data_IF_126700441520
#
_entry.id   IF_126700441520
#
_cell.length_a   1.000
_cell.length_b   1.000
_cell.length_c   1.000
_cell.angle_alpha   90.00
_cell.angle_beta   90.00
_cell.angle_gamma   90.00
#
_symmetry.space_group_name_H-M   'P 1'
#
loop_
_entity.id
_entity.type
_entity.pdbx_description
1 polymer ?
#
# COMPACT_ATOMS: atom_id res chain seq x y z
N UNK A 1 14.15 -10.62 -14.11
CA UNK A 1 14.14 -9.31 -13.00
C UNK A 1 12.77 -9.72 -12.75
N UNK A 2 11.70 -9.06 -11.89
CA UNK A 2 10.69 -8.60 -11.64
C UNK A 2 10.32 -7.29 -11.79
N UNK A 3 9.21 -7.05 -12.21
CA UNK A 3 9.06 -5.57 -11.92
C UNK A 3 7.24 -5.50 -10.82
N UNK A 4 7.12 -4.90 -10.48
CA UNK A 4 5.58 -4.46 -9.74
C UNK A 4 5.17 -3.23 -10.14
N UNK A 5 4.10 -2.92 -10.66
CA UNK A 5 4.05 -1.71 -10.86
C UNK A 5 2.58 -1.31 -10.37
N UNK A 6 2.54 0.30 -9.52
CA UNK A 6 1.45 0.52 -9.46
C UNK A 6 0.82 1.52 -9.82
N UNK A 7 -0.50 1.77 -10.53
CA UNK A 7 -0.64 3.24 -10.74
C UNK A 7 -1.18 3.74 -10.63
N UNK A 8 -1.17 4.71 -9.34
CA UNK A 8 -2.15 5.84 -8.43
C UNK A 8 -1.86 7.04 -8.69
N UNK A 9 -2.76 7.75 -8.43
CA UNK A 9 -2.43 9.52 -8.08
C UNK A 9 -2.09 9.99 -6.54
N UNK A 10 -0.34 10.19 -6.60
CA UNK A 10 -0.12 11.86 -5.83
C UNK A 10 1.12 10.96 -4.77
N UNK A 11 1.39 11.41 -3.94
CA UNK A 11 2.60 10.56 -3.37
C UNK A 11 3.22 11.34 -1.41
N UNK A 12 3.86 10.42 -1.15
CA UNK A 12 4.86 10.92 0.12
C UNK A 12 4.97 9.79 1.42
N UNK A 13 6.16 9.11 1.60
CA UNK A 13 7.26 9.64 1.81
C UNK A 13 8.34 8.57 2.28
N UNK A 14 9.60 8.05 1.72
CA UNK A 14 11.30 8.16 2.32
C UNK A 14 11.50 6.52 2.69
N UNK A 15 12.59 6.00 2.79
CA UNK A 15 13.07 4.76 2.35
C UNK A 15 12.82 3.43 3.40
N UNK A 16 12.75 2.36 3.07
CA UNK A 16 12.51 1.63 1.47
C UNK A 16 10.79 1.87 0.85
N UNK A 17 10.01 2.95 1.74
CA UNK A 17 8.70 2.84 1.51
C UNK A 17 8.32 4.00 0.59
N UNK A 18 7.75 4.07 -0.32
CA UNK A 18 7.03 4.87 -1.23
C UNK A 18 5.59 5.06 -1.30
N UNK A 19 4.66 5.74 -0.40
CA UNK A 19 3.51 5.80 -0.70
C UNK A 19 2.52 6.95 -1.98
N UNK A 20 1.51 6.73 -2.08
CA UNK A 20 0.82 7.62 -3.17
C UNK A 20 -0.87 8.17 -2.89
N UNK A 21 -1.37 9.38 -3.01
CA UNK A 21 -2.37 10.27 -2.42
C UNK A 21 -3.44 10.76 -3.14
N UNK A 22 -4.20 10.64 -3.42
CA UNK A 22 -5.28 11.08 -4.48
C UNK A 22 -6.30 12.17 -3.95
N UNK A 23 -6.69 13.69 -4.77
CA UNK A 23 -6.98 14.69 -4.19
C UNK A 23 -8.51 14.94 -4.99
N UNK A 24 -9.38 15.67 -4.68
CA UNK A 24 -10.79 15.72 -5.15
C UNK A 24 -10.78 16.60 -6.19
N UNK A 25 -11.52 16.69 -7.52
CA UNK A 25 -11.94 17.77 -8.26
C UNK A 25 -13.13 18.79 -7.31
N UNK A 26 -12.54 19.73 -6.85
CA UNK A 26 -13.57 20.96 -5.83
C UNK A 26 -14.12 20.66 -5.16
N UNK A 27 -13.65 21.63 -3.93
CA UNK A 27 -14.88 21.89 -2.44
C UNK A 27 -14.92 20.65 -1.77
N UNK A 28 -14.88 19.56 -1.76
CA UNK A 28 -15.34 18.61 -1.46
C UNK A 28 -14.18 18.17 -0.64
N UNK A 29 -14.45 17.03 0.93
CA UNK A 29 -13.81 17.06 1.37
C UNK A 29 -12.95 15.59 0.99
N UNK A 30 -12.04 15.49 1.03
CA UNK A 30 -11.14 14.74 0.39
C UNK A 30 -10.96 13.64 1.30
N UNK A 31 -11.59 12.39 2.05
CA UNK A 31 -10.87 11.76 2.82
C UNK A 31 -9.28 11.18 2.26
N UNK A 32 -8.61 11.63 3.30
CA UNK A 32 -6.93 11.33 2.69
C UNK A 32 -7.10 9.93 2.68
N UNK A 33 -5.92 9.25 1.91
CA UNK A 33 -5.84 8.15 1.15
C UNK A 33 -4.05 8.09 0.80
N UNK A 34 -3.70 7.13 1.25
CA UNK A 34 -1.96 7.04 0.75
C UNK A 34 -2.16 5.29 0.41
N UNK A 35 -0.98 4.87 -0.81
CA UNK A 35 -1.05 3.40 -1.34
C UNK A 35 0.25 2.93 -1.30
N UNK A 36 0.85 2.46 -0.78
CA UNK A 36 2.18 2.00 -0.88
C UNK A 36 3.22 0.95 -1.57
N UNK A 37 3.75 0.58 -2.32
CA UNK A 37 4.41 -0.65 -2.86
C UNK A 37 6.08 -0.66 -1.85
N UNK A 38 6.14 -1.65 -1.39
CA UNK A 38 7.65 -1.96 -0.75
C UNK A 38 8.34 -3.44 -1.44
N UNK A 39 9.69 -3.89 -1.30
CA UNK A 39 9.89 -5.06 -0.73
C UNK A 39 11.19 -4.98 0.00
N UNK A 40 11.45 -6.14 0.56
CA UNK A 40 12.80 -6.30 1.60
C UNK A 40 14.21 -5.66 0.69
N UNK A 41 15.19 -4.87 1.32
CA UNK A 41 16.43 -4.74 0.93
C UNK A 41 17.29 -5.60 1.40
N UNK A 42 17.92 -5.90 0.96
CA UNK A 42 18.87 -7.53 0.56
C UNK A 42 20.08 -6.93 0.74
N UNK A 43 20.97 -6.81 1.87
CA UNK A 43 22.39 -6.41 1.89
C UNK A 43 22.96 -7.90 2.39
N UNK A 44 22.74 -9.05 1.60
CA UNK A 44 23.82 -9.73 1.15
C UNK A 44 25.06 -9.65 0.45
N UNK A 45 26.12 -9.71 1.10
CA UNK A 45 27.63 -8.93 0.33
C UNK A 45 27.93 -9.96 -0.56
N UNK A 46 27.84 -11.57 -0.51
CA UNK A 46 28.49 -12.39 -1.28
C UNK A 46 27.81 -12.93 -2.27
N UNK A 47 26.45 -12.49 -2.34
CA UNK A 47 25.83 -12.63 -4.03
C UNK A 47 25.49 -11.93 -5.02
N UNK A 48 26.19 -11.68 -5.88
CA UNK A 48 26.04 -10.21 -7.04
C UNK A 48 24.09 -9.48 -6.75
N UNK A 49 24.31 -8.69 -6.02
CA UNK A 49 23.40 -7.26 -6.40
C UNK A 49 21.39 -7.55 -6.40
N UNK A 50 21.20 -7.38 -5.44
CA UNK A 50 19.94 -7.17 -5.44
C UNK A 50 19.62 -5.39 -5.73
N UNK A 51 19.45 -5.45 -6.77
CA UNK A 51 18.95 -3.60 -7.08
C UNK A 51 17.53 -3.73 -6.53
N UNK A 52 17.02 -2.89 -5.40
CA UNK A 52 16.11 -2.66 -5.25
C UNK A 52 15.98 -0.94 -5.86
N UNK A 53 15.18 -1.00 -7.09
CA UNK A 53 14.68 0.47 -7.41
C UNK A 53 13.52 0.79 -7.89
N UNK A 54 13.28 2.46 -7.51
CA UNK A 54 12.00 2.83 -7.70
C UNK A 54 12.10 3.95 -8.66
N UNK A 55 10.84 4.48 -9.32
CA UNK A 55 10.78 5.25 -10.26
C UNK A 55 9.53 5.65 -10.71
N UNK A 56 9.72 6.64 -10.08
CA UNK A 56 7.83 7.65 -10.78
C UNK A 56 7.45 7.87 -11.90
N UNK A 57 6.67 7.92 -12.73
CA UNK A 57 6.31 8.27 -14.33
C UNK A 57 4.73 8.32 -14.04
N UNK A 58 4.95 9.07 -15.51
CA UNK A 58 3.06 10.04 -15.82
C UNK A 58 2.40 8.65 -16.18
N UNK A 59 1.63 8.21 -15.84
CA UNK A 59 0.42 7.29 -16.26
C UNK A 59 -0.26 7.30 -17.26
N UNK A 60 -0.62 8.23 -17.50
CA UNK A 60 -1.27 9.67 -18.53
C UNK A 60 -0.44 9.79 -19.72
N UNK A 61 0.61 9.55 -20.03
CA UNK A 61 1.27 9.53 -21.24
C UNK A 61 1.92 8.36 -21.59
N UNK A 62 1.60 8.11 -22.92
CA UNK A 62 1.98 6.87 -23.52
C UNK A 62 3.74 7.08 -23.31
N UNK A 63 4.28 7.90 -23.73
CA UNK A 63 5.44 8.39 -23.94
C UNK A 63 6.23 8.04 -22.31
N UNK A 64 5.85 8.46 -21.42
CA UNK A 64 6.65 8.32 -20.06
C UNK A 64 6.19 6.74 -19.80
N UNK A 65 5.35 6.12 -19.91
CA UNK A 65 4.79 4.35 -19.68
C UNK A 65 5.97 3.96 -20.67
N UNK A 66 5.89 4.11 -22.40
CA UNK A 66 7.02 3.38 -22.88
C UNK A 66 8.30 3.64 -23.11
N UNK A 67 8.98 4.81 -22.14
CA UNK A 67 10.18 4.94 -21.61
C UNK A 67 10.37 4.18 -20.53
N UNK A 68 9.54 3.77 -19.48
CA UNK A 68 10.18 2.92 -18.22
C UNK A 68 9.89 1.91 -19.16
N UNK A 69 9.36 0.87 -19.54
CA UNK A 69 9.26 -0.06 -20.10
C UNK A 69 10.43 -0.85 -21.10
N UNK A 70 10.65 0.07 -22.07
CA UNK A 70 11.96 0.36 -22.59
C UNK A 70 13.09 0.35 -21.45
N UNK A 71 13.27 1.35 -20.76
CA UNK A 71 14.17 1.42 -20.28
C UNK A 71 14.93 -0.29 -19.61
N UNK A 72 13.63 -0.54 -18.47
CA UNK A 72 13.73 -1.75 -18.07
C UNK A 72 13.98 -3.08 -19.16
N UNK A 73 13.57 -3.32 -20.04
CA UNK A 73 13.48 -4.05 -21.12
C UNK A 73 15.00 -4.35 -21.54
N UNK A 74 15.73 -3.07 -21.34
CA UNK A 74 16.98 -3.18 -22.04
C UNK A 74 17.98 -3.54 -20.93
N UNK A 75 17.85 -2.96 -19.54
CA UNK A 75 19.07 -2.74 -18.81
C UNK A 75 18.46 -4.27 -17.41
N UNK A 76 17.40 -4.43 -17.48
CA UNK A 76 16.86 -5.00 -16.41
C UNK A 76 16.61 -4.24 -15.19
N UNK A 77 16.74 -3.03 -15.17
CA UNK A 77 16.73 -2.40 -14.23
C UNK A 77 15.90 -0.45 -14.09
N UNK A 78 15.45 0.13 -13.06
CA UNK A 78 14.68 1.16 -13.18
C UNK A 78 15.60 2.20 -12.94
N UNK A 79 15.42 3.37 -13.76
CA UNK A 79 16.16 4.57 -12.95
C UNK A 79 16.06 4.91 -12.22
N UNK A 80 16.86 4.91 -10.77
CA UNK A 80 16.83 4.93 -9.85
C UNK A 80 16.80 6.64 -9.61
N UNK A 81 15.73 6.83 -9.43
CA UNK A 81 15.58 8.88 -9.17
C UNK A 81 15.80 8.85 -7.70
N UNK A 82 16.79 8.92 -6.98
CA UNK A 82 17.13 9.81 -5.88
C UNK A 82 16.32 10.68 -5.53
N UNK A 83 15.86 10.57 -4.29
CA UNK A 83 15.29 12.39 -3.93
C UNK A 83 15.84 13.73 -4.20
N UNK A 84 16.52 14.62 -5.19
CA UNK A 84 17.13 15.20 -5.49
C UNK A 84 16.56 16.25 -4.02
N UNK A 85 17.15 17.31 -3.94
CA UNK A 85 17.18 18.53 -2.97
C UNK A 85 15.96 19.31 -3.69
N UNK A 86 15.55 19.21 -5.08
CA UNK A 86 14.49 19.94 -5.69
C UNK A 86 13.42 19.26 -5.12
N UNK A 87 12.20 19.54 -4.62
CA UNK A 87 10.54 19.23 -4.00
C UNK A 87 10.00 18.01 -5.12
N UNK A 88 10.56 18.21 -6.31
CA UNK A 88 9.99 17.96 -8.01
C UNK A 88 8.80 16.23 -7.27
N UNK A 89 9.08 15.52 -6.59
CA UNK A 89 8.46 14.29 -5.88
C UNK A 89 7.28 14.69 -5.12
N UNK A 90 7.24 16.23 -4.07
CA UNK A 90 6.20 16.31 -3.16
C UNK A 90 5.52 17.47 -4.24
N UNK A 91 5.49 17.65 -5.61
CA UNK A 91 4.84 18.53 -5.89
C UNK A 91 3.42 17.80 -6.74
N UNK A 92 2.24 18.32 -6.42
CA UNK A 92 1.15 18.12 -6.94
C UNK A 92 0.94 17.60 -7.87
N UNK A 93 0.12 16.55 -9.07
CA UNK A 93 0.06 16.39 -10.46
C UNK A 93 -0.89 17.59 -10.19
N UNK A 94 -0.46 18.08 -11.87
CA UNK A 94 -1.24 18.99 -12.28
C UNK A 94 -2.55 18.15 -12.96
N UNK A 95 -4.13 18.76 -12.98
CA UNK A 95 -5.64 18.53 -13.32
C UNK A 95 -5.64 17.27 -14.90
N UNK A 96 -5.60 16.39 -14.76
CA UNK A 96 -6.07 15.39 -16.12
C UNK A 96 -4.59 15.02 -16.42
N UNK A 97 -3.46 15.17 -15.48
CA UNK A 97 -2.38 13.90 -15.47
C UNK A 97 -2.46 13.44 -14.05
N UNK A 98 -1.66 11.51 -14.43
CA UNK A 98 -1.99 10.96 -13.52
C UNK A 98 -0.35 10.25 -13.40
N UNK A 99 0.09 9.83 -12.25
CA UNK A 99 1.55 9.33 -11.95
C UNK A 99 1.20 7.35 -11.51
N UNK A 100 2.40 7.32 -11.39
CA UNK A 100 2.36 5.88 -11.05
C UNK A 100 3.72 6.00 -10.54
N UNK A 101 4.40 4.68 -9.51
CA UNK A 101 5.66 3.89 -9.03
C UNK A 101 5.44 2.38 -9.16
N UNK A 102 6.85 2.36 -9.62
CA UNK A 102 7.12 1.32 -9.92
C UNK A 102 8.73 0.53 -9.27
N UNK A 103 7.93 -0.68 -8.96
CA UNK A 103 9.66 -1.05 -7.69
C UNK A 103 9.70 -2.87 -8.83
N UNK A 104 11.28 -2.36 -8.75
CA UNK A 104 12.15 -3.45 -9.36
C UNK A 104 12.91 -4.09 -8.47
N UNK A 105 13.19 -6.40 -8.20
CA UNK A 105 14.31 -6.70 -7.72
C UNK A 105 14.72 -7.29 -8.76
N UNK A 106 16.23 -7.16 -8.60
CA UNK A 106 17.07 -8.02 -10.02
C UNK A 106 17.92 -8.30 -9.46
N UNK A 107 18.10 -9.55 -9.48
CA UNK A 107 19.41 -11.19 -8.80
C UNK A 107 19.22 -11.48 -10.42
N UNK A 108 20.86 -12.49 -10.15
CA UNK A 108 21.43 -13.64 -10.69
C UNK A 108 21.36 -15.02 -9.85
N UNK A 109 20.45 -15.62 -10.95
CA UNK A 109 20.67 -17.38 -10.18
C UNK A 109 21.64 -18.12 -10.77
N UNK A 110 22.27 -19.21 -10.19
CA UNK A 110 23.11 -20.53 -10.84
C UNK A 110 21.98 -21.18 -11.15
N UNK A 111 22.41 -22.33 -11.91
CA UNK A 111 21.80 -23.77 -12.89
C UNK A 111 21.31 -24.42 -11.45
N UNK A 112 19.79 -24.54 -11.57
CA UNK A 112 19.45 -25.01 -10.19
C UNK A 112 18.83 -24.37 -8.76
N UNK A 113 19.29 -22.77 -8.85
CA UNK A 113 19.28 -21.94 -7.50
C UNK A 113 17.74 -21.45 -8.09
N UNK A 114 16.95 -21.45 -6.67
CA UNK A 114 16.01 -20.92 -6.20
C UNK A 114 15.92 -19.50 -5.32
N UNK A 115 15.33 -18.72 -5.66
CA UNK A 115 15.22 -17.60 -4.49
C UNK A 115 13.47 -16.99 -4.39
N UNK A 116 13.33 -16.42 -3.27
CA UNK A 116 12.21 -16.21 -3.06
C UNK A 116 12.24 -14.85 -2.89
N UNK A 117 11.17 -13.39 -3.43
CA UNK A 117 11.05 -12.54 -4.04
C UNK A 117 9.84 -12.12 -3.25
N UNK A 118 9.77 -11.20 -2.61
CA UNK A 118 8.42 -10.83 -2.03
C UNK A 118 8.19 -9.23 -2.09
N UNK A 119 7.11 -8.77 -2.26
CA UNK A 119 6.95 -7.53 -1.92
C UNK A 119 5.18 -7.23 -1.03
N UNK A 120 5.23 -6.19 -1.10
CA UNK A 120 4.23 -5.61 0.03
C UNK A 120 3.25 -4.76 -1.23
N UNK A 121 2.22 -4.48 -0.76
CA UNK A 121 1.14 -3.30 -1.34
C UNK A 121 0.46 -3.23 -0.14
N UNK A 122 0.49 -1.69 0.42
CA UNK A 122 -0.64 -1.38 1.27
C UNK A 122 -1.55 0.00 0.88
N UNK A 123 -2.65 0.53 2.06
CA UNK A 123 -2.90 1.79 1.72
C UNK A 123 -3.87 2.24 3.23
N UNK A 124 -3.09 3.47 3.63
CA UNK A 124 -4.19 4.25 4.51
C UNK A 124 -5.17 5.08 4.17
N UNK A 125 -6.56 4.33 4.06
CA UNK A 125 -7.41 5.58 4.17
C UNK A 125 -8.07 5.05 5.34
N UNK A 126 -8.11 5.95 6.37
CA UNK A 126 -8.23 5.97 7.55
C UNK A 126 -9.75 6.49 7.67
N UNK A 127 -10.35 7.09 6.91
CA UNK A 127 -12.19 7.39 7.21
C UNK A 127 -12.79 6.73 6.01
N UNK A 128 -13.82 6.31 6.42
CA UNK A 128 -15.13 6.05 5.66
C UNK A 128 -16.39 6.52 5.70
N UNK A 129 -16.81 7.41 4.66
CA UNK A 129 -18.36 7.85 4.82
C UNK A 129 -19.74 7.64 3.84
N UNK A 130 -20.53 7.49 4.88
CA UNK A 130 -21.94 6.93 4.38
C UNK A 130 -23.42 8.13 3.91
N UNK A 131 -22.65 9.69 4.70
CA UNK A 131 -23.67 10.72 4.61
C UNK A 131 -22.28 12.18 4.69
N UNK A 132 -22.64 12.43 4.71
CA UNK A 132 -22.17 14.06 4.58
C UNK A 132 -21.23 14.27 6.53
N UNK A 133 -22.15 13.56 7.02
CA UNK A 133 -22.21 13.86 8.31
C UNK A 133 -21.90 12.63 9.07
N UNK A 134 -21.85 11.49 8.61
CA UNK A 134 -21.84 10.28 9.15
C UNK A 134 -19.80 9.68 8.65
N UNK A 135 -19.01 10.22 8.85
CA UNK A 135 -17.39 9.82 8.64
C UNK A 135 -16.93 9.19 9.79
N UNK A 136 -16.46 7.90 9.59
CA UNK A 136 -16.35 7.26 10.71
C UNK A 136 -14.64 6.88 10.18
N UNK A 137 -13.67 6.58 11.63
CA UNK A 137 -12.54 5.66 11.37
C UNK A 137 -12.45 4.32 11.39
N UNK A 138 -11.61 4.20 10.45
CA UNK A 138 -11.60 2.47 10.24
C UNK A 138 -10.75 1.53 11.22
N UNK A 139 -10.93 0.47 11.81
CA UNK A 139 -10.18 0.36 12.88
C UNK A 139 -9.18 -0.33 12.59
N UNK A 140 -8.27 -0.23 11.54
CA UNK A 140 -6.72 -0.49 11.53
C UNK A 140 -5.63 1.26 12.65
N UNK A 141 -6.87 2.03 12.03
CA UNK A 141 -6.44 3.37 12.89
C UNK A 141 -6.38 3.65 14.31
N UNK A 142 -6.68 2.40 15.04
CA UNK A 142 -6.33 2.13 16.32
C UNK A 142 -4.48 1.66 16.21
N UNK A 143 -4.00 1.22 15.62
CA UNK A 143 -3.20 0.58 15.62
C UNK A 143 -1.48 1.75 15.13
N UNK A 144 -2.06 1.88 13.93
CA UNK A 144 -1.15 3.22 12.72
C UNK A 144 -1.33 4.62 12.35
N UNK A 145 -2.23 4.88 13.36
CA UNK A 145 -3.16 6.10 13.40
C UNK A 145 -3.62 6.63 12.30
N UNK A 146 -4.33 8.42 11.82
CA UNK A 146 -5.33 8.57 12.07
C UNK A 146 -4.57 9.60 10.65
N UNK A 147 -3.52 9.69 10.42
CA UNK A 147 -2.92 10.64 9.36
C UNK A 147 -3.45 10.41 8.10
N UNK A 148 -3.41 8.92 7.40
CA UNK A 148 -3.46 8.89 6.15
C UNK A 148 -2.12 8.97 5.43
N UNK A 149 -1.53 8.94 6.44
CA UNK A 149 0.05 8.71 5.29
C UNK A 149 1.05 8.13 5.36
N UNK A 150 0.39 6.78 6.48
CA UNK A 150 0.89 5.71 7.39
C UNK A 150 0.99 4.43 5.98
N UNK A 151 0.59 4.53 4.83
CA UNK A 151 0.98 3.53 4.03
C UNK A 151 2.36 2.80 3.94
N UNK A 152 3.64 3.41 4.10
CA UNK A 152 4.62 3.12 4.25
C UNK A 152 5.08 2.39 5.19
N UNK A 153 4.11 2.85 6.26
CA UNK A 153 4.50 1.80 7.43
C UNK A 153 3.07 0.70 7.98
N UNK A 154 2.47 0.66 7.14
CA UNK A 154 1.59 -0.65 7.06
C UNK A 154 2.32 -2.01 5.93
N UNK A 155 3.10 -1.63 4.93
CA UNK A 155 3.81 -2.04 4.23
C UNK A 155 5.02 -2.41 4.68
N UNK A 156 5.41 -1.95 5.51
CA UNK A 156 6.91 -2.18 6.11
C UNK A 156 6.93 -3.67 7.51
N UNK A 157 5.16 -3.31 8.10
CA UNK A 157 4.68 -3.87 9.25
C UNK A 157 4.24 -5.31 8.20
N UNK A 158 3.46 -5.46 6.74
CA UNK A 158 3.53 -6.59 6.47
C UNK A 158 4.82 -7.60 5.87
N UNK A 159 6.10 -6.67 5.21
CA UNK A 159 7.30 -7.25 5.17
C UNK A 159 7.84 -8.23 6.73
N UNK A 160 7.76 -7.73 7.57
CA UNK A 160 8.33 -7.80 8.88
C UNK A 160 7.44 -9.20 9.28
N UNK A 161 5.77 -9.06 9.01
CA UNK A 161 5.19 -10.28 9.76
C UNK A 161 4.83 -11.15 8.92
N UNK A 162 4.91 -11.15 7.15
CA UNK A 162 3.83 -12.00 6.69
C UNK A 162 4.24 -13.62 6.98
N UNK A 163 5.36 -13.95 7.32
CA UNK A 163 5.80 -15.72 7.55
C UNK A 163 4.88 -15.70 8.91
N UNK A 164 4.61 -15.23 9.81
CA UNK A 164 3.88 -15.47 10.84
C UNK A 164 2.48 -15.36 10.02
N UNK A 165 1.97 -14.85 9.40
CA UNK A 165 0.25 -14.66 8.64
C UNK A 165 0.55 -16.25 7.83
N UNK A 166 1.18 -16.39 7.22
CA UNK A 166 1.73 -17.74 6.47
C UNK A 166 1.40 -18.89 7.38
N UNK A 167 1.95 -18.74 8.34
CA UNK A 167 2.27 -19.80 9.25
C UNK A 167 0.38 -19.99 10.44
N UNK A 168 -0.01 -18.92 10.27
CA UNK A 168 -1.02 -18.95 10.91
C UNK A 168 -2.47 -19.11 10.00
N UNK A 169 -2.24 -18.64 8.72
CA UNK A 169 -3.21 -19.24 7.98
C UNK A 169 -3.01 -20.73 7.98
N UNK A 170 -2.12 -20.94 7.07
CA UNK A 170 -1.72 -22.62 7.44
C UNK A 170 -2.35 -23.02 8.90
N UNK A 171 -2.07 -22.94 10.16
CA UNK A 171 -2.60 -23.16 11.12
C UNK A 171 -4.13 -24.10 11.48
N UNK A 172 -5.16 -22.65 10.74
CA UNK A 172 -6.41 -22.59 10.63
C UNK A 172 -7.09 -23.31 9.71
N UNK A 173 -6.50 -23.69 8.67
CA UNK A 173 -6.72 -24.16 7.42
C UNK A 173 -6.62 -25.36 7.27
N UNK A 174 -5.12 -26.25 8.23
CA UNK A 174 -4.84 -27.66 8.11
C UNK A 174 -5.91 -28.34 8.54
N UNK A 175 -6.28 -28.19 9.77
CA UNK A 175 -7.23 -29.58 9.87
C UNK A 175 -8.86 -29.63 9.29
N UNK A 176 -8.50 -28.55 7.97
CA UNK A 176 -9.44 -29.07 7.22
C UNK A 176 -9.10 -29.96 6.10
N UNK A 177 -8.01 -28.88 5.51
CA UNK A 177 -7.37 -29.61 4.44
C UNK A 177 -6.99 -30.91 4.61
N UNK A 178 -6.28 -31.22 5.24
CA UNK A 178 -5.81 -32.74 6.04
C UNK A 178 -6.86 -33.29 6.33
N UNK A 179 -8.17 -33.00 6.55
CA UNK A 179 -9.11 -34.31 6.71
C UNK A 179 -9.40 -34.81 5.78
N UNK A 180 -9.13 -36.55 5.43
CA UNK A 180 -9.66 -37.22 4.54
C UNK A 180 -10.98 -37.46 4.31
N UNK A 181 -12.03 -37.49 5.02
CA UNK A 181 -13.28 -37.36 5.08
C UNK A 181 -14.25 -36.34 4.23
N UNK A 182 -13.00 -35.03 3.97
CA UNK A 182 -13.74 -34.35 3.07
C UNK A 182 -13.55 -34.33 2.04
N UNK A 183 -14.39 -33.95 0.75
CA UNK A 183 -13.82 -33.61 -0.67
C UNK A 183 -13.14 -32.61 -1.12
N UNK A 184 -11.99 -32.80 -2.04
CA UNK A 184 -11.24 -31.53 -2.55
C UNK A 184 -12.18 -30.11 -2.72
N UNK A 185 -13.91 -30.61 -3.78
CA UNK A 185 -14.29 -29.45 -3.88
C UNK A 185 -14.75 -28.66 -3.04
N UNK A 186 -14.95 -29.76 -1.57
CA UNK A 186 -16.00 -28.91 -0.79
C UNK A 186 -14.32 -27.77 0.42
N UNK A 187 -13.41 -28.62 0.34
CA UNK A 187 -12.87 -28.00 1.03
C UNK A 187 -12.80 -26.44 0.32
N UNK A 188 -12.21 -26.11 -1.24
CA UNK A 188 -12.10 -25.34 -2.17
C UNK A 188 -13.47 -24.39 -1.74
N UNK A 189 -14.73 -24.55 -2.11
CA UNK A 189 -16.04 -23.78 -1.68
C UNK A 189 -15.91 -22.81 -0.29
N UNK A 190 -15.59 -23.90 0.68
CA UNK A 190 -15.52 -23.68 2.35
C UNK A 190 -14.34 -22.15 2.38
N UNK A 191 -13.66 -22.79 1.90
CA UNK A 191 -12.69 -21.36 2.21
C UNK A 191 -12.60 -20.15 1.03
N UNK A 192 -13.04 -20.43 -0.35
CA UNK A 192 -13.54 -19.29 -1.13
C UNK A 192 -14.93 -18.33 -0.94
N UNK A 193 -15.51 -19.24 -0.77
CA UNK A 193 -16.29 -18.45 -0.13
C UNK A 193 -16.37 -17.04 1.15
N UNK A 194 -15.45 -17.28 2.07
CA UNK A 194 -15.00 -16.42 3.09
C UNK A 194 -14.51 -15.14 2.28
N UNK A 195 -14.10 -15.04 1.11
CA UNK A 195 -13.83 -13.66 0.36
C UNK A 195 -15.04 -12.67 0.83
N UNK A 196 -16.28 -12.94 0.94
CA UNK A 196 -17.24 -12.58 1.16
C UNK A 196 -17.59 -11.63 3.02
N UNK A 197 -16.44 -11.95 3.84
CA UNK A 197 -16.27 -11.45 4.84
C UNK A 197 -15.25 -10.19 4.80
N UNK A 198 -14.86 -10.33 3.99
CA UNK A 198 -13.71 -8.68 3.20
C UNK A 198 -14.62 -7.87 2.18
N UNK A 199 -14.72 -8.84 1.03
CA UNK A 199 -15.89 -8.35 0.05
C UNK A 199 -17.40 -7.43 -0.29
N UNK A 200 -18.47 -7.83 0.70
CA UNK A 200 -19.25 -7.78 1.16
C UNK A 200 -19.53 -6.84 1.57
N UNK A 201 -18.47 -5.46 1.12
CA UNK A 201 -18.86 -4.31 1.80
C UNK A 201 -18.43 -3.82 3.64
N UNK A 202 -18.01 -4.78 4.34
CA UNK A 202 -17.48 -4.92 5.74
C UNK A 202 -17.08 -3.95 6.23
N UNK A 203 -18.07 -3.27 6.84
CA UNK A 203 -17.12 -1.66 8.05
C UNK A 203 -16.73 -2.36 9.59
N UNK A 204 -15.67 -1.87 9.62
CA UNK A 204 -14.98 -1.93 11.01
C UNK A 204 -14.61 -0.77 11.62
N UNK A 205 -14.85 -0.20 12.40
CA UNK A 205 -14.91 1.26 13.19
C UNK A 205 -13.95 1.03 14.31
N UNK A 206 -13.10 2.18 14.24
CA UNK A 206 -12.33 2.37 15.32
C UNK A 206 -12.62 2.16 16.58
N UNK A 207 -12.28 1.82 18.22
CA UNK A 207 -12.76 1.73 19.37
C UNK A 207 -12.92 2.97 19.93
N UNK A 208 -11.44 3.86 19.81
CA UNK A 208 -11.13 5.41 19.78
C UNK A 208 -11.78 6.72 19.50
N UNK A 209 -13.10 5.93 19.35
CA UNK A 209 -14.42 6.71 18.78
C UNK A 209 -13.85 7.55 17.60
N UNK A 210 -14.54 8.56 17.12
CA UNK A 210 -15.13 9.75 16.46
C UNK A 210 -14.48 11.04 16.41
N UNK A 211 -13.58 11.13 17.21
CA UNK A 211 -13.39 12.44 17.96
C UNK A 211 -12.04 13.08 16.97
N UNK A 212 -12.15 13.48 15.87
CA UNK A 212 -11.04 14.86 15.34
C UNK A 212 -10.86 15.49 17.01
N UNK A 213 -9.90 15.83 17.77
CA UNK A 213 -9.59 17.00 18.41
C UNK A 213 -8.91 18.29 17.97
N UNK A 214 -10.09 18.60 16.90
CA UNK A 214 -9.92 20.01 16.45
C UNK A 214 -11.36 20.62 16.83
N UNK A 215 -11.57 20.79 18.00
CA UNK A 215 -12.56 21.38 18.66
C UNK A 215 -12.15 22.80 19.29
N UNK A 216 -11.99 24.20 18.62
CA UNK A 216 -11.74 25.04 18.91
C UNK A 216 -12.73 25.38 19.73
N UNK A 217 -12.85 25.22 21.21
CA UNK A 217 -13.83 25.88 21.81
C UNK A 217 -13.19 27.39 22.82
N UNK A 218 -12.28 28.42 22.52
CA UNK A 218 -12.29 29.04 22.87
C UNK A 218 -13.18 30.00 22.21
N UNK A 219 -13.86 30.69 22.90
CA UNK A 219 -15.55 31.65 22.75
C UNK A 219 -16.68 31.25 23.38
N UNK A 220 -16.76 32.40 23.63
CA UNK A 220 -18.92 32.52 24.37
C UNK A 220 -19.07 31.64 25.23
N UNK A 221 -18.85 31.47 26.05
CA UNK A 221 -19.58 31.57 27.85
C UNK A 221 -19.10 32.63 28.50
N UNK A 222 -18.93 33.52 28.34
CA UNK A 222 -18.76 34.88 29.32
C UNK A 222 -19.48 35.78 28.72
N UNK A 223 -20.93 36.24 28.88
CA UNK A 223 -21.44 37.38 28.97
C UNK A 223 -23.49 36.71 29.38
N UNK A 224 -23.37 36.21 30.17
CA UNK A 224 -25.46 36.45 31.02
C UNK A 224 -24.91 36.69 32.12
N UNK A 225 -25.49 37.82 32.71
CA UNK A 225 -25.64 37.57 33.90
C UNK A 225 -27.31 37.93 34.08
#
# INVERSE_FOLDING_TARGET
CLLFVLSVMRTFQLPPFFAITPSPPNGNISLPLSFAIAAPTSTEKDIKVITSSTQIFETSSNEATTALWRNWLSTGLLDSQEPTNDNSFTTPTTKGTSIGCAIAQTFKLKPGERKEVVFSLSWDMPKVSFAEENTYYRRYTDFFGRQGTNAPDLAAYALDNYKSWEHDIERWQNPVLNNPNLPQWYKKQLFNELYYIVDGGTLWTSVKGNTDHSSNIEGDIENEL
#
